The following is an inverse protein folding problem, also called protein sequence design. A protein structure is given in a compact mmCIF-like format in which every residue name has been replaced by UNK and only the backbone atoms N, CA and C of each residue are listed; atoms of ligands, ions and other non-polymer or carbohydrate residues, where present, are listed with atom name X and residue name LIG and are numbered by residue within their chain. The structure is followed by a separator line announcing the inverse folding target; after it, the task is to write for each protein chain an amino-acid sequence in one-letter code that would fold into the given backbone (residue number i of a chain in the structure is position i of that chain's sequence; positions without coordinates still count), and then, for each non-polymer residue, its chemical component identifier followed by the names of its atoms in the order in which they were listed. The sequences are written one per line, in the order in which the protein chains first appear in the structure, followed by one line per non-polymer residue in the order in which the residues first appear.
data_IF_316993970679
#
_entry.id   IF_316993970679
#
_cell.length_a   1.000
_cell.length_b   1.000
_cell.length_c   1.000
_cell.angle_alpha   90.00
_cell.angle_beta   90.00
_cell.angle_gamma   90.00
#
_symmetry.space_group_name_H-M   'P 1'
#
loop_
_entity.id
_entity.type
_entity.pdbx_description
1 polymer ?
#
# COMPACT_ATOMS: atom_id res chain seq x y z
N UNK A 1 9.93 -13.77 20.16
CA UNK A 1 9.80 -13.99 18.78
C UNK A 1 11.40 -14.37 18.81
N UNK A 2 12.12 -13.42 18.61
CA UNK A 2 13.88 -13.38 18.63
C UNK A 2 14.54 -14.55 19.93
N UNK A 3 14.06 -14.27 20.97
CA UNK A 3 14.37 -15.44 21.68
C UNK A 3 13.76 -16.64 22.12
N UNK A 4 12.82 -16.67 21.11
CA UNK A 4 12.12 -18.49 20.85
C UNK A 4 12.80 -18.71 19.48
N UNK A 5 13.60 -18.30 18.45
CA UNK A 5 13.90 -18.57 17.44
C UNK A 5 15.26 -19.00 17.39
N UNK A 6 15.61 -20.47 17.61
CA UNK A 6 16.95 -20.85 17.30
C UNK A 6 17.90 -19.37 16.07
N UNK A 7 19.07 -19.60 17.08
CA UNK A 7 19.83 -18.74 16.16
C UNK A 7 20.08 -19.20 14.49
N UNK A 8 20.59 -20.27 14.27
CA UNK A 8 20.82 -20.66 13.32
C UNK A 8 19.09 -20.73 11.99
N UNK A 9 18.21 -20.56 12.89
CA UNK A 9 16.86 -20.85 11.93
C UNK A 9 16.48 -19.38 11.92
N UNK A 10 16.83 -18.29 12.73
CA UNK A 10 16.79 -16.78 12.20
C UNK A 10 17.15 -16.28 11.53
N UNK A 11 18.15 -16.87 11.23
CA UNK A 11 19.19 -15.86 9.81
C UNK A 11 19.31 -17.05 8.73
N UNK A 12 19.38 -16.68 7.45
CA UNK A 12 19.60 -16.99 6.11
C UNK A 12 20.82 -16.47 5.73
N UNK A 13 21.95 -17.22 4.78
CA UNK A 13 22.88 -16.17 4.06
C UNK A 13 22.35 -16.47 2.19
N UNK A 14 22.07 -15.31 1.78
CA UNK A 14 22.07 -15.27 0.70
C UNK A 14 23.38 -14.56 -0.20
N UNK A 15 23.39 -14.92 -1.77
CA UNK A 15 24.40 -14.63 -2.11
C UNK A 15 23.58 -13.45 -3.30
N UNK A 16 23.92 -11.99 -3.01
CA UNK A 16 23.04 -10.95 -3.86
C UNK A 16 24.67 -10.11 -4.41
N UNK A 17 24.56 -10.12 -5.48
CA UNK A 17 25.44 -9.46 -6.81
C UNK A 17 27.07 -9.86 -6.65
N UNK A 18 27.08 -11.08 -5.94
CA UNK A 18 28.63 -11.27 -5.82
C UNK A 18 29.35 -11.72 -3.99
N UNK A 19 27.83 -10.69 -3.37
CA UNK A 19 28.28 -10.02 -1.94
C UNK A 19 27.25 -11.47 -0.94
N UNK A 20 27.92 -12.12 -0.45
CA UNK A 20 27.17 -13.21 0.68
C UNK A 20 26.77 -12.09 1.95
N UNK A 21 24.82 -11.97 2.22
CA UNK A 21 24.73 -11.56 2.41
C UNK A 21 23.71 -12.08 3.75
N UNK A 22 23.73 -11.63 5.68
CA UNK A 22 22.86 -12.42 6.36
C UNK A 22 21.43 -11.79 6.17
N UNK A 23 20.34 -12.18 6.02
CA UNK A 23 19.33 -11.80 6.28
C UNK A 23 18.36 -12.65 7.43
N UNK A 24 17.31 -12.28 7.76
CA UNK A 24 16.32 -12.58 8.28
C UNK A 24 16.12 -13.71 7.20
N UNK A 25 15.85 -15.00 8.07
CA UNK A 25 15.30 -16.20 7.25
C UNK A 25 13.54 -16.10 6.90
N UNK A 26 13.12 -16.60 6.17
CA UNK A 26 11.92 -16.42 5.63
C UNK A 26 10.85 -17.35 6.82
N UNK A 27 11.37 -18.13 7.10
CA UNK A 27 10.09 -18.92 8.22
C UNK A 27 10.12 -17.40 9.63
N UNK A 28 11.23 -16.75 10.06
CA UNK A 28 11.22 -16.05 10.64
C UNK A 28 10.28 -14.68 10.66
N UNK A 29 10.28 -14.66 9.34
CA UNK A 29 10.13 -13.33 8.87
C UNK A 29 8.31 -13.20 8.75
N UNK A 30 8.04 -15.15 8.29
CA UNK A 30 6.26 -15.24 8.34
C UNK A 30 5.41 -15.01 9.26
N UNK A 31 6.59 -15.57 10.44
CA UNK A 31 5.93 -15.74 12.00
C UNK A 31 6.20 -14.49 12.91
N UNK A 32 6.93 -13.69 12.17
CA UNK A 32 6.96 -12.12 12.80
C UNK A 32 5.83 -11.46 12.22
N UNK A 33 5.49 -11.22 10.91
CA UNK A 33 4.15 -10.92 10.09
C UNK A 33 3.26 -11.38 10.76
N UNK A 34 2.71 -12.77 10.97
CA UNK A 34 1.53 -13.59 11.80
C UNK A 34 1.59 -12.31 12.77
N UNK A 35 2.56 -12.42 13.97
CA UNK A 35 2.40 -11.84 15.11
C UNK A 35 2.25 -9.90 14.96
N UNK A 36 2.47 -9.45 14.11
CA UNK A 36 1.98 -8.19 13.97
C UNK A 36 0.35 -8.49 13.75
N UNK A 37 -0.11 -9.44 12.91
CA UNK A 37 -1.40 -9.35 12.96
C UNK A 37 -2.14 -7.85 12.06
N UNK A 38 -1.79 -7.83 11.04
CA UNK A 38 -2.63 -7.15 9.83
C UNK A 38 -2.19 -5.57 10.44
N UNK A 39 -0.89 -5.31 11.16
CA UNK A 39 -0.63 -4.21 11.62
C UNK A 39 -0.33 -3.29 10.43
N UNK A 40 0.59 -3.95 9.68
CA UNK A 40 0.93 -3.08 8.19
C UNK A 40 0.33 -2.38 7.39
N UNK A 41 -0.62 -3.63 7.46
CA UNK A 41 -1.89 -3.10 6.22
C UNK A 41 -2.53 -2.04 6.82
N UNK A 42 -3.06 -2.16 8.50
CA UNK A 42 -3.70 -1.02 8.88
C UNK A 42 -2.89 0.50 8.92
N UNK A 43 -1.52 0.51 9.37
CA UNK A 43 -0.93 1.55 9.38
C UNK A 43 -0.73 2.09 7.56
N UNK A 44 -0.94 1.41 6.84
CA UNK A 44 -0.57 1.56 5.26
C UNK A 44 -2.40 2.17 5.09
N UNK A 45 -2.98 1.37 5.67
CA UNK A 45 -4.32 2.29 5.13
C UNK A 45 -4.77 4.02 6.11
N UNK A 46 -4.05 3.96 6.96
CA UNK A 46 -3.90 5.14 8.09
C UNK A 46 -3.06 5.84 7.33
N UNK A 47 -2.08 6.03 6.33
CA UNK A 47 -1.02 6.27 6.14
C UNK A 47 -1.81 7.62 4.60
N UNK A 48 -2.32 6.41 4.14
CA UNK A 48 -3.35 7.07 2.50
C UNK A 48 -4.56 8.18 3.44
N UNK A 49 -5.33 7.88 4.40
CA UNK A 49 -6.28 8.59 4.82
C UNK A 49 -5.74 10.08 5.66
N UNK A 50 -4.64 10.23 6.25
CA UNK A 50 -3.84 10.93 6.62
C UNK A 50 -2.98 12.07 6.23
N UNK A 51 -2.55 11.46 4.29
CA UNK A 51 -2.23 12.03 3.35
C UNK A 51 -3.27 12.86 2.52
N UNK A 52 -4.07 12.10 2.41
CA UNK A 52 -5.64 12.89 1.94
C UNK A 52 -5.97 13.35 2.40
N UNK A 53 -6.49 13.64 4.16
CA UNK A 53 -6.89 14.68 4.94
C UNK A 53 -6.04 15.82 5.19
N UNK A 54 -4.47 15.90 5.02
CA UNK A 54 -3.87 16.64 5.21
C UNK A 54 -3.63 17.51 3.79
N UNK A 55 -4.03 17.17 2.66
CA UNK A 55 -4.08 17.83 1.14
C UNK A 55 -5.82 18.56 1.39
N UNK A 56 -6.30 17.59 1.91
CA UNK A 56 -7.83 18.40 1.82
C UNK A 56 -7.84 19.41 2.93
N UNK A 57 -7.11 19.35 4.19
CA UNK A 57 -7.01 20.71 4.67
C UNK A 57 -6.26 21.79 4.11
N UNK A 58 -5.30 21.61 3.62
CA UNK A 58 -4.61 22.81 3.30
C UNK A 58 -5.56 23.60 2.00
N UNK A 59 -5.95 22.52 0.89
CA UNK A 59 -6.76 23.14 0.11
C UNK A 59 -8.43 24.45 0.84
N UNK A 60 -9.10 23.41 1.60
CA UNK A 60 -9.66 24.26 2.21
C UNK A 60 -8.96 25.60 3.11
N UNK A 61 -7.91 25.63 3.46
CA UNK A 61 -7.34 26.63 4.32
C UNK A 61 -6.38 27.59 3.68
N UNK A 62 -6.63 27.05 2.02
CA UNK A 62 -5.97 28.00 1.11
C UNK A 62 -7.40 28.81 0.61
N UNK A 63 -8.53 28.71 1.22
CA UNK A 63 -9.97 29.37 0.74
C UNK A 63 -10.83 28.53 0.04
N UNK A 64 -10.39 27.37 -0.86
CA UNK A 64 -11.13 26.87 -1.26
C UNK A 64 -11.49 27.13 -2.80
N UNK A 65 -10.73 27.24 -4.09
CA UNK A 65 -10.43 27.86 -4.83
C UNK A 65 -11.67 27.30 -5.98
N UNK A 66 -12.20 28.08 -6.66
CA UNK A 66 -13.34 27.27 -7.41
C UNK A 66 -12.65 26.39 -8.86
N UNK A 67 -12.48 25.26 -8.92
CA UNK A 67 -11.68 24.45 -9.45
C UNK A 67 -12.69 24.39 -10.80
N UNK A 68 -13.96 24.66 -10.87
CA UNK A 68 -14.69 24.92 -12.17
C UNK A 68 -13.99 25.09 -13.44
N UNK A 69 -12.92 26.22 -13.57
CA UNK A 69 -12.29 26.70 -14.67
C UNK A 69 -10.92 25.74 -14.87
N UNK A 70 -10.53 24.99 -14.10
CA UNK A 70 -9.45 23.94 -14.14
C UNK A 70 -10.40 22.69 -15.10
N UNK A 71 -11.28 22.20 -14.65
CA UNK A 71 -12.33 21.22 -15.26
C UNK A 71 -12.52 21.53 -16.79
N UNK A 72 -12.21 22.57 -17.35
CA UNK A 72 -12.37 22.34 -18.72
C UNK A 72 -11.45 21.41 -19.91
N UNK A 73 -11.04 20.69 -19.06
CA UNK A 73 -10.13 19.60 -19.54
C UNK A 73 -10.73 18.68 -19.96
N UNK A 74 -11.37 18.28 -21.07
CA UNK A 74 -11.93 16.66 -21.16
C UNK A 74 -10.80 15.74 -21.60
N UNK A 75 -10.76 14.84 -20.67
CA UNK A 75 -10.66 13.15 -21.07
C UNK A 75 -10.54 12.86 -22.57
N UNK A 76 -9.66 12.77 -22.94
CA UNK A 76 -9.65 12.18 -24.41
C UNK A 76 -10.52 10.65 -23.78
N UNK A 77 -11.47 9.95 -24.85
CA UNK A 77 -12.33 9.52 -25.47
C UNK A 77 -11.87 7.85 -24.91
N UNK A 78 -10.27 7.68 -25.12
CA UNK A 78 -9.89 6.74 -24.60
C UNK A 78 -9.62 6.50 -22.67
N UNK A 79 -8.85 7.59 -22.27
CA UNK A 79 -9.13 8.08 -21.02
C UNK A 79 -10.38 7.81 -20.13
N UNK A 80 -11.15 8.30 -20.25
CA UNK A 80 -12.52 8.32 -20.04
C UNK A 80 -13.11 7.03 -20.27
N UNK A 81 -13.13 5.96 -20.79
CA UNK A 81 -13.40 4.48 -21.09
C UNK A 81 -12.83 3.79 -20.07
N UNK A 82 -11.49 4.30 -19.99
CA UNK A 82 -10.46 3.62 -18.58
C UNK A 82 -11.21 3.98 -17.30
N UNK A 83 -10.98 5.26 -17.22
CA UNK A 83 -11.69 5.10 -15.86
C UNK A 83 -12.79 4.94 -15.55
N UNK A 84 -13.96 4.91 -16.63
CA UNK A 84 -15.27 3.87 -16.77
C UNK A 84 -15.07 2.59 -16.19
N UNK A 85 -14.30 1.79 -16.85
CA UNK A 85 -13.86 -0.03 -16.80
C UNK A 85 -13.40 0.00 -15.30
N UNK A 86 -12.20 1.13 -14.74
CA UNK A 86 -11.55 0.91 -13.44
C UNK A 86 -12.81 1.31 -12.33
N UNK A 87 -13.62 2.28 -12.67
CA UNK A 87 -14.71 2.12 -11.75
C UNK A 87 -15.64 1.15 -11.30
N UNK A 88 -15.94 0.43 -12.18
CA UNK A 88 -16.66 -0.38 -12.55
C UNK A 88 -16.07 -1.85 -11.87
N UNK A 89 -14.95 -1.81 -12.07
CA UNK A 89 -14.35 -2.88 -11.26
C UNK A 89 -13.91 -2.66 -9.90
N UNK A 90 -14.13 -1.41 -9.72
CA UNK A 90 -13.82 -1.00 -8.18
C UNK A 90 -15.23 -1.22 -7.46
N UNK A 91 -16.36 -0.90 -7.95
CA UNK A 91 -17.61 -0.88 -7.44
C UNK A 91 -18.42 -2.49 -7.08
N UNK A 92 -18.41 -2.95 -8.26
CA UNK A 92 -18.07 -4.49 -8.49
C UNK A 92 -17.82 -5.51 -7.70
N UNK A 93 -16.80 -4.83 -6.61
CA UNK A 93 -15.43 -5.42 -5.66
C UNK A 93 -14.91 -6.67 -6.13
N UNK A 94 -14.57 -6.43 -7.34
CA UNK A 94 -13.46 -7.29 -8.30
C UNK A 94 -12.29 -7.30 -6.62
N UNK A 95 -12.00 -8.57 -7.01
CA UNK A 95 -10.86 -9.36 -6.03
C UNK A 95 -9.98 -8.59 -5.79
N UNK A 96 -10.00 -7.74 -4.42
CA UNK A 96 -8.42 -6.93 -4.75
C UNK A 96 -7.30 -7.16 -5.05
N UNK A 97 -6.34 -6.55 -6.37
CA UNK A 97 -5.34 -6.90 -6.81
C UNK A 97 -3.98 -7.02 -5.71
N UNK A 98 -4.34 -6.94 -4.70
CA UNK A 98 -3.65 -7.50 -3.33
C UNK A 98 -3.46 -8.45 -2.59
N UNK A 99 -3.16 -8.76 -1.35
CA UNK A 99 -3.03 -10.04 -0.23
C UNK A 99 -4.85 -10.12 -0.42
N UNK A 100 -5.22 -10.90 -0.30
CA UNK A 100 -7.08 -11.30 0.24
C UNK A 100 -6.92 -10.80 2.00
N UNK A 101 -7.31 -10.06 2.78
CA UNK A 101 -7.62 -10.38 4.09
C UNK A 101 -8.74 -11.32 4.65
N UNK A 102 -7.94 -11.63 5.45
CA UNK A 102 -9.11 -13.04 6.33
C UNK A 102 -9.05 -12.42 7.25
#
# INVERSE_FOLDING_TARGET
LTNTFPTDQKYSFENRKGVLIRQYSAAFTIAYNKKLDGMIERRMRLSIATTASFWYTAWVNAGQPDLRDLCKQKFLEADAKEFDALNESWKNGGKMIGKEEE
#
